data_IF_135384169727
#
_entry.id   IF_135384169727
#
_cell.length_a   1.000
_cell.length_b   1.000
_cell.length_c   1.000
_cell.angle_alpha   90.00
_cell.angle_beta   90.00
_cell.angle_gamma   90.00
#
_symmetry.space_group_name_H-M   'P 1'
#
loop_
_entity.id
_entity.type
_entity.pdbx_description
1 polymer ?
#
# COMPACT_ATOMS: atom_id res chain seq x y z
N UNK A 1 22.71 -21.25 -5.30
CA UNK A 1 21.86 -20.95 -4.87
C UNK A 1 21.00 -19.76 -5.55
N UNK A 2 19.76 -20.34 -6.57
CA UNK A 2 19.42 -19.29 -7.45
C UNK A 2 18.16 -18.06 -6.09
N UNK A 3 18.36 -16.81 -6.54
CA UNK A 3 17.26 -15.91 -5.02
C UNK A 3 15.93 -16.43 -5.86
N UNK A 4 15.17 -16.55 -5.03
CA UNK A 4 13.63 -16.71 -4.94
C UNK A 4 13.52 -15.93 -6.64
N UNK A 5 13.66 -14.34 -6.43
CA UNK A 5 13.20 -13.48 -7.24
C UNK A 5 13.76 -13.70 -8.23
N UNK A 6 15.11 -14.59 -8.81
CA UNK A 6 15.24 -14.59 -10.04
C UNK A 6 14.91 -15.85 -10.71
N UNK A 7 13.93 -17.30 -9.65
CA UNK A 7 13.80 -17.49 -10.25
C UNK A 7 12.14 -17.39 -10.78
N UNK A 8 11.34 -16.65 -9.37
CA UNK A 8 10.10 -16.12 -9.96
C UNK A 8 9.89 -15.64 -11.56
N UNK A 9 10.94 -14.07 -11.34
CA UNK A 9 11.27 -13.30 -12.32
C UNK A 9 11.66 -14.32 -14.00
N UNK A 10 12.05 -15.26 -14.12
CA UNK A 10 12.32 -16.56 -15.04
C UNK A 10 10.94 -16.94 -15.63
N UNK A 11 10.41 -18.07 -14.32
CA UNK A 11 9.35 -18.33 -14.65
C UNK A 11 7.84 -17.79 -14.73
N UNK A 12 7.91 -16.65 -13.90
CA UNK A 12 6.48 -15.65 -14.39
C UNK A 12 6.59 -14.25 -13.98
N UNK A 13 7.30 -13.87 -15.34
CA UNK A 13 7.75 -12.43 -15.03
C UNK A 13 6.69 -11.53 -14.78
N UNK A 14 5.38 -11.61 -15.24
CA UNK A 14 3.80 -10.92 -14.78
C UNK A 14 4.11 -10.82 -13.46
N UNK A 15 3.59 -11.67 -12.29
CA UNK A 15 3.63 -11.95 -10.92
C UNK A 15 5.26 -11.37 -10.44
N UNK A 16 6.48 -11.23 -10.84
CA UNK A 16 7.25 -10.60 -10.78
C UNK A 16 6.87 -9.09 -11.08
N UNK A 17 6.60 -8.48 -11.69
CA UNK A 17 6.30 -7.33 -12.21
C UNK A 17 5.32 -6.31 -10.91
N UNK A 18 4.13 -7.38 -10.66
CA UNK A 18 3.22 -6.88 -10.08
C UNK A 18 3.71 -6.86 -8.68
N UNK A 19 4.42 -7.73 -8.31
CA UNK A 19 4.76 -7.44 -6.72
C UNK A 19 5.74 -6.48 -6.39
N UNK A 20 6.52 -6.12 -7.90
CA UNK A 20 7.38 -5.13 -7.38
C UNK A 20 7.04 -3.81 -7.31
N UNK A 21 5.83 -4.13 -7.96
CA UNK A 21 4.97 -2.61 -8.23
C UNK A 21 4.48 -2.48 -7.08
N UNK A 22 3.79 -3.69 -6.42
CA UNK A 22 3.20 -3.59 -4.97
C UNK A 22 3.79 -2.91 -4.03
N UNK A 23 4.89 -3.69 -4.03
CA UNK A 23 6.09 -2.84 -2.97
C UNK A 23 6.94 -1.69 -3.13
N UNK A 24 6.80 -1.22 -4.33
CA UNK A 24 6.90 -0.01 -4.89
C UNK A 24 6.03 1.39 -3.89
N UNK A 25 4.69 1.20 -3.71
CA UNK A 25 4.23 1.86 -3.28
C UNK A 25 3.48 1.43 -1.85
N UNK A 26 4.50 1.72 -0.91
CA UNK A 26 4.19 2.12 0.78
C UNK A 26 4.93 2.84 1.22
N UNK A 27 3.88 3.94 1.28
CA UNK A 27 4.25 4.97 2.43
C UNK A 27 4.85 4.33 3.67
N UNK A 28 6.40 4.29 3.89
CA UNK A 28 6.70 3.81 4.79
C UNK A 28 6.47 4.78 6.16
N UNK A 29 5.44 3.79 7.05
CA UNK A 29 4.96 4.38 8.12
C UNK A 29 6.22 3.48 9.26
N UNK A 30 6.69 4.53 10.12
CA UNK A 30 7.60 4.37 10.40
C UNK A 30 7.23 3.64 12.17
N UNK A 31 7.67 2.80 13.21
CA UNK A 31 7.37 3.22 14.06
C UNK A 31 7.59 4.31 15.05
N UNK A 32 6.89 4.68 15.84
CA UNK A 32 6.97 6.10 16.28
C UNK A 32 6.38 6.87 15.36
N UNK A 33 5.79 6.98 14.29
CA UNK A 33 5.37 8.05 13.35
C UNK A 33 3.80 8.96 14.13
N UNK A 34 3.62 9.75 13.92
CA UNK A 34 2.46 10.80 14.23
C UNK A 34 0.97 9.93 13.66
N UNK A 35 0.44 10.34 15.18
CA UNK A 35 -0.96 9.71 14.73
C UNK A 35 -1.31 10.06 13.59
N UNK A 36 -1.44 11.10 13.50
CA UNK A 36 -1.85 11.77 11.98
C UNK A 36 -1.21 10.61 10.85
N UNK A 37 -0.17 10.50 11.09
CA UNK A 37 0.31 9.48 9.72
C UNK A 37 -0.18 8.22 9.57
N UNK A 38 -0.27 8.08 10.73
CA UNK A 38 -0.72 6.09 11.15
C UNK A 38 -2.35 6.32 10.50
N UNK A 39 -3.39 7.22 10.87
CA UNK A 39 -4.28 7.61 10.10
C UNK A 39 -4.70 7.61 8.95
N UNK A 40 -3.61 8.38 8.10
CA UNK A 40 -3.91 8.34 6.66
C UNK A 40 -3.95 6.82 5.80
N UNK A 41 -3.33 5.52 6.18
CA UNK A 41 -3.78 4.59 5.50
C UNK A 41 -5.04 4.59 5.72
N UNK A 42 -6.04 4.53 6.73
CA UNK A 42 -7.39 4.08 6.76
C UNK A 42 -8.48 5.46 6.67
N UNK A 43 -8.93 5.48 6.06
CA UNK A 43 -10.63 5.56 6.08
C UNK A 43 -10.86 7.34 6.51
N UNK A 44 -9.91 8.46 6.54
CA UNK A 44 -9.79 9.99 6.52
C UNK A 44 -9.50 10.93 5.54
N UNK A 45 -10.37 11.43 5.01
CA UNK A 45 -10.12 12.78 4.30
C UNK A 45 -10.35 14.01 4.52
N UNK A 46 -9.61 15.10 4.81
CA UNK A 46 -10.58 16.59 4.78
C UNK A 46 -11.31 17.16 3.28
N UNK A 47 -12.69 16.58 3.66
CA UNK A 47 -13.75 17.28 2.49
C UNK A 47 -14.46 18.39 2.99
N UNK A 48 -13.66 19.76 2.09
CA UNK A 48 -13.67 21.36 2.86
C UNK A 48 -12.84 21.70 3.85
N UNK A 49 -13.79 22.29 4.87
CA UNK A 49 -13.56 22.38 6.26
C UNK A 49 -13.76 21.43 7.15
N UNK A 50 -13.94 20.44 6.95
CA UNK A 50 -14.43 18.95 7.94
C UNK A 50 -13.92 17.82 7.71
N UNK A 51 -13.09 16.99 8.77
CA UNK A 51 -12.68 15.59 8.56
C UNK A 51 -13.93 14.84 7.98
N UNK A 52 -13.61 14.18 6.68
CA UNK A 52 -14.57 13.16 7.04
C UNK A 52 -14.06 12.02 6.33
N UNK A 53 -14.79 10.43 6.65
CA UNK A 53 -14.75 8.99 6.63
C UNK A 53 -15.03 9.07 5.17
N UNK A 54 -14.42 8.30 4.64
CA UNK A 54 -13.91 8.55 2.73
C UNK A 54 -14.21 6.98 2.48
N UNK A 55 -14.17 5.84 3.40
CA UNK A 55 -14.05 4.63 3.07
C UNK A 55 -14.54 3.45 4.26
N UNK A 56 -15.48 3.07 4.64
CA UNK A 56 -15.80 1.34 4.49
C UNK A 56 -17.01 0.45 4.29
N UNK A 57 -16.35 -0.35 3.24
CA UNK A 57 -17.69 -1.32 2.55
C UNK A 57 -17.56 -0.44 1.16
N UNK A 58 -17.34 -1.47 0.46
CA UNK A 58 -17.72 -1.88 -1.15
C UNK A 58 -19.32 -2.09 -0.68
N UNK A 59 -19.95 -0.78 -1.92
CA UNK A 59 -21.19 -0.60 -1.73
C UNK A 59 -21.71 -0.96 -3.47
N UNK A 60 -21.34 -1.63 -3.74
CA UNK A 60 -21.66 -2.29 -5.24
C UNK A 60 -21.26 -1.77 -6.60
#
# INVERSE_FOLDING_TARGET
MAKIGEQLKYKDRKTYNELKQLCKSKEKIQLGDRPENLMKHDSHKRVGRRMRQVKWGDGH
#
